data_IF_610829699665
#
_entry.id   IF_610829699665
#
_cell.length_a   1.000
_cell.length_b   1.000
_cell.length_c   1.000
_cell.angle_alpha   90.00
_cell.angle_beta   90.00
_cell.angle_gamma   90.00
#
_symmetry.space_group_name_H-M   'P 1'
#
loop_
_entity.id
_entity.type
_entity.pdbx_description
1 polymer ?
#
# COMPACT_ATOMS: atom_id res chain seq x y z
N UNK A 1 -5.74 -3.00 -11.48
CA UNK A 1 -6.40 -2.88 -10.51
C UNK A 1 -6.81 -1.48 -10.52
N UNK A 2 -8.00 -1.22 -10.14
CA UNK A 2 -8.73 0.37 -9.72
C UNK A 2 -9.48 0.11 -8.40
N UNK A 3 -8.90 1.59 -7.57
CA UNK A 3 -9.34 1.45 -6.30
C UNK A 3 -11.18 2.34 -6.61
N UNK A 4 -12.08 1.29 -6.16
CA UNK A 4 -13.53 2.02 -6.38
C UNK A 4 -13.63 2.62 -5.38
N UNK A 5 -13.49 2.28 -4.16
CA UNK A 5 -13.78 3.15 -2.30
C UNK A 5 -13.01 1.98 -1.50
N UNK A 6 -13.35 3.33 -0.47
CA UNK A 6 -12.21 2.16 0.68
C UNK A 6 -13.68 2.96 1.96
N UNK A 7 -13.29 2.00 3.29
CA UNK A 7 -14.28 2.12 4.33
C UNK A 7 -14.56 0.96 4.71
N UNK A 8 -15.93 0.96 6.04
CA UNK A 8 -16.24 -0.01 6.26
C UNK A 8 -15.12 -1.18 6.38
N UNK A 9 -13.88 -0.73 6.95
CA UNK A 9 -12.98 -2.18 7.42
C UNK A 9 -12.34 -2.76 5.72
N UNK A 10 -12.62 -2.18 4.88
CA UNK A 10 -11.97 -2.95 3.55
C UNK A 10 -11.52 -2.24 2.60
N UNK A 11 -11.87 -2.25 1.08
CA UNK A 11 -11.83 -1.70 0.16
C UNK A 11 -13.32 -2.61 -1.06
N UNK A 12 -13.09 -2.10 -1.76
CA UNK A 12 -13.36 -1.99 -3.39
C UNK A 12 -12.45 -2.05 -4.04
N UNK A 13 -12.17 -3.07 -5.14
CA UNK A 13 -10.77 -3.14 -6.27
C UNK A 13 -11.32 -3.98 -6.93
N UNK A 14 -11.13 -3.47 -8.33
CA UNK A 14 -11.78 -3.74 -9.46
C UNK A 14 -13.03 -4.70 -9.93
N UNK A 15 -14.03 -4.36 -8.86
CA UNK A 15 -15.35 -4.96 -8.83
C UNK A 15 -15.39 -6.16 -7.32
N UNK A 16 -14.43 -6.19 -6.80
CA UNK A 16 -14.15 -6.95 -6.00
C UNK A 16 -14.12 -6.75 -4.31
N UNK A 17 -14.50 -6.75 -3.26
CA UNK A 17 -14.61 -6.40 -2.00
C UNK A 17 -13.75 -7.38 -1.35
N UNK A 18 -12.25 -6.65 -0.58
CA UNK A 18 -11.96 -6.97 0.32
C UNK A 18 -11.94 -6.38 1.69
N UNK A 19 -12.26 -7.32 2.68
CA UNK A 19 -12.40 -6.79 4.44
C UNK A 19 -11.02 -6.86 5.13
N UNK A 20 -10.43 -5.84 4.83
CA UNK A 20 -9.50 -5.98 5.55
C UNK A 20 -8.03 -4.93 4.97
N UNK A 21 -6.76 -5.26 5.53
CA UNK A 21 -6.13 -4.59 4.63
C UNK A 21 -5.79 -5.10 3.15
N UNK A 22 -5.03 -4.22 2.37
CA UNK A 22 -4.74 -4.97 1.38
C UNK A 22 -3.71 -4.31 0.35
N UNK A 23 -2.90 -5.23 -0.02
CA UNK A 23 -1.84 -4.88 -0.60
C UNK A 23 -1.75 -5.14 -2.26
N UNK A 24 -2.13 -3.81 -2.63
CA UNK A 24 -2.33 -4.27 -4.44
C UNK A 24 -0.82 -3.88 -5.55
N UNK A 25 -0.86 -4.44 -6.40
CA UNK A 25 -0.48 -4.13 -7.54
C UNK A 25 -1.10 -3.96 -8.81
N UNK A 26 -0.31 -3.63 -9.46
CA UNK A 26 -0.83 -3.48 -11.44
C UNK A 26 -2.44 -4.54 -11.52
N UNK A 27 -1.52 -5.56 -11.36
CA UNK A 27 -2.51 -6.85 -11.90
C UNK A 27 -3.29 -7.46 -10.83
N UNK A 28 -3.22 -7.15 -9.72
CA UNK A 28 -3.33 -8.34 -8.67
C UNK A 28 -3.59 -7.46 -7.51
N UNK A 29 -4.29 -7.69 -6.31
CA UNK A 29 -4.88 -7.29 -4.98
C UNK A 29 -4.77 -8.67 -4.38
N UNK A 30 -4.77 -8.10 -3.20
CA UNK A 30 -4.37 -9.69 -2.12
C UNK A 30 -4.73 -8.90 -0.85
N UNK A 31 -4.98 -9.74 0.24
CA UNK A 31 -5.28 -9.13 1.18
C UNK A 31 -3.94 -9.46 2.53
N UNK A 32 -3.70 -8.87 3.29
CA UNK A 32 -2.66 -9.12 4.31
C UNK A 32 -2.92 -8.15 5.30
N UNK A 33 -2.20 -8.75 6.42
CA UNK A 33 -2.24 -8.95 7.78
C UNK A 33 -1.13 -8.10 8.09
N UNK A 34 -1.36 -6.68 8.57
CA UNK A 34 -0.26 -5.96 9.14
C UNK A 34 0.22 -5.98 10.58
N UNK A 35 0.98 -5.72 11.15
CA UNK A 35 1.12 -5.06 12.24
C UNK A 35 0.63 -3.65 12.25
N UNK A 36 0.24 -2.68 13.31
CA UNK A 36 0.53 -1.81 13.37
C UNK A 36 1.83 -1.34 12.87
N UNK A 37 1.65 0.79 12.28
CA UNK A 37 2.38 0.85 11.37
C UNK A 37 3.98 1.04 12.18
N UNK A 38 4.01 1.23 13.46
CA UNK A 38 5.18 1.23 14.18
C UNK A 38 6.12 0.66 13.98
N UNK A 39 5.15 -0.81 13.96
CA UNK A 39 5.92 -2.04 13.73
C UNK A 39 6.38 -2.81 12.75
N UNK A 40 5.91 -2.09 11.39
CA UNK A 40 5.85 -2.71 10.24
C UNK A 40 7.51 -2.55 9.97
N UNK A 41 7.53 -3.72 9.17
CA UNK A 41 8.90 -4.17 9.16
C UNK A 41 9.07 -4.23 7.53
N UNK A 42 10.27 -3.39 7.09
CA UNK A 42 10.74 -3.84 5.51
C UNK A 42 10.53 -5.36 5.03
N UNK A 43 11.00 -6.02 5.64
CA UNK A 43 11.01 -7.63 5.11
C UNK A 43 9.69 -8.20 5.65
N UNK A 44 8.59 -7.72 5.96
CA UNK A 44 7.21 -7.96 6.00
C UNK A 44 6.81 -7.27 4.69
N UNK A 45 7.17 -6.37 4.12
CA UNK A 45 6.43 -5.60 3.12
C UNK A 45 7.08 -6.67 1.76
N UNK A 46 8.64 -6.90 1.98
CA UNK A 46 9.19 -7.50 0.90
C UNK A 46 8.41 -8.83 0.31
N UNK A 47 8.36 -9.80 1.67
CA UNK A 47 7.40 -11.04 1.39
C UNK A 47 6.22 -10.73 0.76
N UNK A 48 5.86 -9.68 0.71
CA UNK A 48 4.36 -9.36 -0.48
C UNK A 48 4.99 -9.15 -1.77
N UNK A 49 5.93 -8.68 -1.84
CA UNK A 49 6.29 -8.27 -3.19
C UNK A 49 6.58 -9.41 -4.27
N UNK A 50 6.26 -9.40 -5.40
CA UNK A 50 6.62 -10.15 -6.99
C UNK A 50 8.17 -10.11 -6.56
N UNK A 51 8.53 -10.69 -7.31
CA UNK A 51 10.00 -11.41 -7.53
C UNK A 51 10.83 -10.11 -8.10
N UNK A 52 10.42 -9.45 -9.04
CA UNK A 52 11.13 -8.23 -9.35
C UNK A 52 10.29 -6.80 -8.94
N UNK A 53 11.05 -6.34 -7.75
CA UNK A 53 10.45 -5.36 -6.85
C UNK A 53 9.86 -3.83 -8.13
N UNK A 54 8.73 -3.29 -7.83
CA UNK A 54 8.40 -2.24 -7.77
C UNK A 54 9.11 -0.91 -7.78
N UNK A 55 9.29 -0.07 -8.21
CA UNK A 55 10.40 1.49 -7.60
C UNK A 55 9.61 1.99 -6.62
N UNK A 56 8.36 1.59 -6.63
CA UNK A 56 7.55 2.59 -5.81
C UNK A 56 6.55 2.04 -4.91
N UNK A 57 6.62 2.45 -3.73
CA UNK A 57 5.64 1.54 -2.75
C UNK A 57 4.61 2.97 -2.19
N UNK A 58 3.41 2.79 -2.47
CA UNK A 58 2.56 4.08 -1.72
C UNK A 58 2.01 3.27 -0.24
N UNK A 59 2.33 3.93 1.39
CA UNK A 59 1.75 2.94 2.09
C UNK A 59 0.78 3.79 2.62
N UNK A 60 -0.73 3.42 2.78
CA UNK A 60 -1.27 4.29 3.21
C UNK A 60 -1.90 3.74 5.09
N UNK A 61 -1.68 4.61 5.89
CA UNK A 61 -1.55 3.89 6.94
C UNK A 61 -3.37 4.51 7.62
N UNK A 62 -3.92 4.66 7.43
CA UNK A 62 -5.74 4.83 7.65
C UNK A 62 -5.79 6.42 7.90
N UNK A 63 -6.48 7.03 8.82
CA UNK A 63 -6.58 8.18 9.47
C UNK A 63 -5.86 8.75 10.33
N UNK A 64 -5.55 8.30 10.93
CA UNK A 64 -4.35 8.73 11.85
C UNK A 64 -2.85 9.66 11.51
N UNK A 65 -2.66 10.59 12.01
CA UNK A 65 -1.67 11.53 11.79
C UNK A 65 -0.03 10.75 11.80
N UNK A 66 0.33 11.40 10.45
CA UNK A 66 1.52 10.68 9.78
C UNK A 66 2.87 10.61 10.77
N UNK A 67 3.30 9.90 11.35
CA UNK A 67 4.44 10.13 11.63
C UNK A 67 5.51 9.59 10.88
N UNK A 68 6.67 9.93 10.71
CA UNK A 68 8.24 9.32 9.94
C UNK A 68 8.07 7.72 10.29
N UNK A 69 8.26 6.60 9.29
CA UNK A 69 8.81 5.73 9.52
C UNK A 69 10.94 5.34 8.89
N UNK A 70 10.90 5.74 9.36
CA UNK A 70 12.72 6.33 8.70
C UNK A 70 13.45 4.52 8.55
N UNK A 71 13.19 3.67 9.33
CA UNK A 71 13.46 2.31 9.21
C UNK A 71 12.93 1.72 8.40
N UNK A 72 11.36 1.79 8.49
CA UNK A 72 10.83 0.71 6.97
C UNK A 72 11.18 1.50 5.75
N UNK A 73 11.15 2.98 5.74
CA UNK A 73 11.87 3.84 4.62
C UNK A 73 13.09 3.23 4.11
N UNK A 74 14.41 3.67 5.08
CA UNK A 74 15.68 2.69 4.58
C UNK A 74 15.97 1.21 4.52
N UNK A 75 14.94 0.69 5.18
CA UNK A 75 14.90 -0.83 4.71
C UNK A 75 14.57 -1.28 3.20
N UNK A 76 13.60 -0.79 2.65
CA UNK A 76 12.67 -0.47 2.06
C UNK A 76 13.83 0.08 0.49
N UNK A 77 14.21 1.51 0.58
CA UNK A 77 15.65 1.70 -0.20
C UNK A 77 16.41 0.93 -0.23
N UNK A 78 17.20 0.39 0.53
CA UNK A 78 18.07 -0.55 0.38
C UNK A 78 17.68 -1.45 -0.36
N UNK A 79 16.17 -1.85 -1.17
CA UNK A 79 15.85 -2.52 -1.95
C UNK A 79 15.76 -2.30 -3.35
N UNK A 80 15.76 -0.82 -3.34
CA UNK A 80 15.73 0.17 -4.62
C UNK A 80 14.00 0.26 -4.74
N UNK A 81 13.57 0.49 -3.53
CA UNK A 81 12.09 0.82 -3.09
C UNK A 81 11.74 2.40 -2.77
N UNK A 82 11.48 3.12 -3.26
CA UNK A 82 10.72 4.68 -2.71
C UNK A 82 9.56 4.52 -1.95
N UNK A 83 9.25 4.76 -0.90
CA UNK A 83 8.64 4.71 -0.05
C UNK A 83 7.64 6.32 -0.25
N UNK A 84 6.63 5.96 0.10
CA UNK A 84 5.36 7.40 -0.04
C UNK A 84 4.63 7.18 0.80
N UNK A 85 4.53 8.01 1.87
CA UNK A 85 4.14 7.29 3.15
C UNK A 85 2.62 8.59 3.38
N UNK A 86 1.48 8.27 3.47
CA UNK A 86 0.53 8.86 3.29
C UNK A 86 -1.34 8.15 4.19
N UNK A 87 -1.81 9.16 4.31
CA UNK A 87 -3.11 8.53 4.81
C UNK A 87 -3.79 7.36 3.64
N UNK A 88 -4.78 6.44 3.89
CA UNK A 88 -5.05 5.37 3.28
C UNK A 88 -6.04 6.18 1.90
N UNK A 89 -6.73 7.07 2.53
CA UNK A 89 -7.72 7.79 1.65
C UNK A 89 -6.90 8.37 0.37
N UNK A 90 -5.66 9.19 0.71
CA UNK A 90 -4.57 9.87 0.17
C UNK A 90 -4.29 8.48 -1.25
N UNK A 91 -3.74 7.30 -0.43
CA UNK A 91 -2.98 6.85 -1.16
C UNK A 91 -4.21 6.06 -2.09
N UNK A 92 -5.61 5.34 -1.92
CA UNK A 92 -6.24 4.99 -2.98
C UNK A 92 -6.39 6.39 -4.13
N UNK A 93 -6.55 7.13 -3.89
CA UNK A 93 -6.42 8.29 -4.95
C UNK A 93 -4.72 8.42 -5.90
N UNK A 94 -4.13 8.40 -4.96
CA UNK A 94 -2.82 8.76 -5.66
C UNK A 94 -3.03 7.16 -6.34
N UNK A 95 -2.97 6.29 -6.36
CA UNK A 95 -2.69 4.56 -6.87
C UNK A 95 -3.83 4.52 -8.21
N UNK A 96 -4.71 5.52 -7.94
CA UNK A 96 -5.67 5.58 -9.30
C UNK A 96 -5.07 6.40 -10.32
N UNK A 97 -4.25 7.65 -9.73
CA UNK A 97 -3.71 8.36 -10.69
C UNK A 97 -2.24 7.58 -11.77
N UNK A 98 -1.32 7.31 -10.69
CA UNK A 98 -0.24 5.89 -11.07
C UNK A 98 -0.55 5.04 -12.13
N UNK A 99 -1.55 4.15 -11.72
CA UNK A 99 -2.22 3.17 -12.50
C UNK A 99 -2.64 3.60 -13.98
N UNK A 100 -3.41 5.07 -14.48
CA UNK A 100 -3.94 5.41 -15.40
C UNK A 100 -2.66 6.36 -16.19
N UNK A 101 -1.86 6.54 -15.46
CA UNK A 101 0.02 6.69 -15.91
C UNK A 101 0.70 5.45 -16.72
N UNK A 102 -0.02 4.56 -16.52
CA UNK A 102 0.81 3.15 -16.65
C UNK A 102 2.12 3.20 -15.80
N UNK A 103 2.54 3.80 -14.72
CA UNK A 103 3.23 3.56 -13.70
C UNK A 103 3.63 1.96 -12.91
N UNK A 104 4.74 1.81 -12.53
CA UNK A 104 4.93 0.57 -12.09
C UNK A 104 5.23 0.73 -10.69
N UNK A 105 4.23 0.62 -9.60
CA UNK A 105 3.98 0.38 -8.56
C UNK A 105 3.28 -0.19 -7.65
N UNK A 106 3.33 -0.33 -6.42
CA UNK A 106 2.99 -1.10 -5.42
C UNK A 106 1.63 -0.24 -4.44
N UNK A 107 1.32 -0.66 -3.80
CA UNK A 107 0.38 0.18 -2.56
C UNK A 107 0.45 -1.13 -1.34
N UNK A 108 0.37 -0.69 -0.18
CA UNK A 108 0.29 -1.39 0.91
C UNK A 108 -1.34 -0.64 2.15
N UNK A 109 -2.07 -1.33 2.05
CA UNK A 109 -3.33 -0.18 2.57
C UNK A 109 -3.36 -0.74 3.60
N UNK A 110 -3.43 -0.11 4.81
CA UNK A 110 -4.36 0.18 5.67
C UNK A 110 -5.97 0.21 5.95
N UNK A 111 -7.19 -0.37 6.50
CA UNK A 111 -8.52 -0.50 6.30
C UNK A 111 -8.46 0.52 7.58
N UNK A 112 -9.88 1.30 6.47
CA UNK A 112 -10.40 2.71 7.36
C UNK A 112 -11.68 2.05 7.61
N UNK A 113 -12.08 2.51 8.72
CA UNK A 113 -14.08 2.37 9.01
C UNK A 113 -14.74 3.53 8.07
#
# INVERSE_FOLDING_TARGET
QIIHGYGDGGFRISGQRFAGAVFVMPRHSKLWSPAVPENLTASAIIDLMPEKFPPLLLLGVGGAPLFPLQNLAEGLKQQGIALELMSTAAACRTWNVLISEGRNAAAALYAVD
#
